data_IF_250777387239
#
_entry.id   IF_250777387239
#
_cell.length_a   1.000
_cell.length_b   1.000
_cell.length_c   1.000
_cell.angle_alpha   90.00
_cell.angle_beta   90.00
_cell.angle_gamma   90.00
#
_symmetry.space_group_name_H-M   'P 1'
#
loop_
_entity.id
_entity.type
_entity.pdbx_description
1 polymer ?
#
# COMPACT_ATOMS: atom_id res chain seq x y z
N UNK A 1 8.33 -38.48 24.81
CA UNK A 1 8.47 -38.61 22.97
C UNK A 1 9.89 -38.93 22.87
N UNK A 2 9.94 -39.93 22.17
CA UNK A 2 11.28 -40.35 22.03
C UNK A 2 12.22 -39.80 21.46
N UNK A 3 13.33 -39.68 21.36
CA UNK A 3 14.59 -39.45 19.77
C UNK A 3 14.01 -39.48 18.81
N UNK A 4 14.02 -40.79 18.35
CA UNK A 4 14.05 -41.42 17.08
C UNK A 4 12.46 -41.20 16.58
N UNK A 5 11.51 -40.30 17.02
CA UNK A 5 10.30 -40.10 16.87
C UNK A 5 10.35 -38.60 16.00
N UNK A 6 11.43 -38.12 16.89
CA UNK A 6 11.67 -36.60 16.39
C UNK A 6 12.77 -36.41 15.29
N UNK A 7 13.42 -37.44 15.66
CA UNK A 7 14.24 -37.78 13.77
C UNK A 7 13.49 -38.49 12.91
N UNK A 8 12.78 -39.31 13.16
CA UNK A 8 11.79 -39.80 12.05
C UNK A 8 11.13 -38.93 11.59
N UNK A 9 10.21 -37.89 12.13
CA UNK A 9 9.59 -36.91 12.03
C UNK A 9 10.20 -35.69 10.61
N UNK A 10 11.60 -35.60 11.35
CA UNK A 10 12.27 -34.67 10.68
C UNK A 10 12.69 -35.06 9.70
N UNK A 11 12.86 -35.89 9.14
CA UNK A 11 13.36 -37.30 7.83
C UNK A 11 12.33 -37.54 6.97
N UNK A 12 10.95 -37.49 7.36
CA UNK A 12 9.78 -37.24 6.87
C UNK A 12 9.60 -35.75 6.23
N UNK A 13 9.84 -34.61 7.23
CA UNK A 13 9.71 -33.48 6.74
C UNK A 13 11.05 -32.78 5.62
N UNK A 14 11.83 -33.54 6.00
CA UNK A 14 12.96 -33.27 4.33
C UNK A 14 13.11 -34.17 3.48
N UNK A 15 12.67 -35.54 3.41
CA UNK A 15 12.20 -36.19 2.22
C UNK A 15 10.82 -36.15 1.32
N UNK A 16 9.80 -35.67 2.42
CA UNK A 16 8.58 -35.29 1.86
C UNK A 16 8.18 -34.37 0.58
N UNK A 17 9.04 -33.31 0.51
CA UNK A 17 9.41 -32.09 -0.13
C UNK A 17 9.54 -32.72 -1.62
N UNK A 18 8.62 -32.72 -2.88
CA UNK A 18 9.05 -32.77 -3.74
C UNK A 18 10.39 -32.29 -4.31
N UNK A 19 12.06 -32.85 -4.35
CA UNK A 19 13.01 -32.34 -4.47
C UNK A 19 12.91 -31.62 -6.18
N UNK A 20 12.42 -32.27 -6.69
CA UNK A 20 11.96 -31.24 -8.44
C UNK A 20 10.73 -30.62 -8.51
N UNK A 21 10.37 -29.97 -7.58
CA UNK A 21 9.65 -29.03 -6.91
C UNK A 21 10.07 -27.91 -7.51
N UNK A 22 10.13 -27.63 -9.03
CA UNK A 22 10.13 -26.29 -9.40
C UNK A 22 9.04 -25.82 -9.67
N UNK A 23 8.74 -24.34 -8.31
CA UNK A 23 7.29 -24.33 -8.63
C UNK A 23 7.28 -23.37 -9.98
N UNK A 24 6.29 -23.71 -10.76
CA UNK A 24 5.74 -23.52 -11.90
C UNK A 24 5.65 -21.77 -12.16
N UNK A 25 7.17 -20.98 -12.42
CA UNK A 25 6.80 -19.52 -12.63
C UNK A 25 6.55 -19.59 -14.11
N UNK A 26 5.51 -19.54 -14.60
CA UNK A 26 5.37 -19.07 -16.05
C UNK A 26 5.44 -17.53 -15.88
N UNK A 27 6.25 -16.86 -16.38
CA UNK A 27 6.07 -15.84 -16.04
C UNK A 27 5.00 -14.80 -16.48
N UNK A 28 4.31 -15.42 -17.32
CA UNK A 28 2.94 -15.33 -17.73
C UNK A 28 1.85 -15.52 -16.93
N UNK A 29 2.08 -15.89 -15.33
CA UNK A 29 1.06 -15.76 -14.11
C UNK A 29 1.65 -14.73 -12.85
N UNK A 30 0.30 -13.72 -13.12
CA UNK A 30 0.54 -12.83 -11.97
C UNK A 30 -0.41 -13.46 -11.32
N UNK A 31 0.12 -13.82 -9.68
CA UNK A 31 -0.51 -13.44 -8.68
C UNK A 31 -0.26 -12.59 -7.31
N UNK A 32 -1.40 -12.72 -6.67
CA UNK A 32 -0.95 -11.63 -5.67
C UNK A 32 -0.33 -12.57 -4.47
N UNK A 33 -0.25 -11.42 -3.57
CA UNK A 33 0.33 -11.94 -2.24
C UNK A 33 -0.05 -13.10 -1.46
N UNK A 34 -1.25 -14.24 -1.50
CA UNK A 34 -2.06 -14.98 -0.72
C UNK A 34 -1.90 -15.61 -1.96
N UNK A 35 -1.50 -15.82 -3.21
CA UNK A 35 -1.57 -17.09 -4.04
C UNK A 35 -2.63 -17.64 -4.69
N UNK A 36 -3.71 -17.02 -3.91
CA UNK A 36 -5.26 -17.29 -4.41
C UNK A 36 -6.12 -17.60 -5.56
N UNK A 37 -5.03 -16.35 -6.30
CA UNK A 37 -6.10 -15.97 -7.37
C UNK A 37 -4.86 -15.77 -8.59
N UNK A 38 -4.61 -17.11 -9.06
CA UNK A 38 -3.22 -17.17 -10.38
C UNK A 38 -3.96 -16.59 -11.75
N UNK A 39 -3.60 -15.81 -12.42
CA UNK A 39 -4.07 -15.32 -13.55
C UNK A 39 -3.56 -15.53 -14.33
N UNK A 40 -3.15 -15.80 -15.74
CA UNK A 40 -2.41 -15.88 -16.96
C UNK A 40 -2.47 -14.24 -17.44
N UNK A 41 -1.80 -14.20 -17.89
CA UNK A 41 -1.49 -12.56 -18.77
C UNK A 41 -1.05 -13.23 -20.37
N UNK A 42 -1.34 -11.81 -21.35
CA UNK A 42 -0.50 -12.01 -22.62
C UNK A 42 0.77 -11.90 -22.21
N UNK A 43 1.46 -10.67 -21.95
CA UNK A 43 2.17 -10.25 -21.13
C UNK A 43 2.94 -9.42 -19.67
N UNK A 44 3.89 -9.73 -19.56
CA UNK A 44 4.23 -8.90 -18.09
C UNK A 44 5.05 -7.96 -18.84
N UNK A 45 5.56 -6.34 -18.45
CA UNK A 45 6.57 -5.20 -18.65
C UNK A 45 6.68 -5.19 -17.41
N UNK A 46 8.14 -4.38 -17.15
CA UNK A 46 8.99 -4.14 -16.12
C UNK A 46 9.43 -2.44 -16.30
N UNK A 47 8.55 -1.84 -16.34
CA UNK A 47 8.58 -0.18 -16.76
C UNK A 47 9.88 0.69 -16.03
N UNK A 48 10.95 1.59 -16.34
CA UNK A 48 11.36 1.65 -15.59
C UNK A 48 11.87 3.57 -15.74
N UNK A 49 11.22 3.91 -17.23
CA UNK A 49 10.52 5.45 -17.57
C UNK A 49 9.29 5.61 -17.99
N UNK A 50 9.15 7.18 -17.63
CA UNK A 50 7.61 7.39 -18.21
C UNK A 50 7.49 6.94 -19.57
N UNK A 51 7.98 6.67 -20.38
CA UNK A 51 8.19 6.16 -21.80
C UNK A 51 7.72 5.02 -21.94
N UNK A 52 8.44 4.24 -21.66
CA UNK A 52 8.69 2.74 -21.34
C UNK A 52 7.10 2.77 -20.69
N UNK A 53 6.71 3.55 -19.98
CA UNK A 53 4.85 2.91 -19.12
C UNK A 53 3.86 3.52 -20.83
N UNK A 54 4.02 5.09 -21.41
CA UNK A 54 3.12 4.88 -22.61
C UNK A 54 3.52 4.17 -23.52
N UNK A 55 5.16 3.62 -23.83
CA UNK A 55 5.19 2.71 -24.88
C UNK A 55 4.77 1.51 -25.02
N UNK A 56 4.71 0.94 -23.77
CA UNK A 56 3.54 -0.41 -23.18
C UNK A 56 2.12 0.02 -23.55
N UNK A 57 1.46 0.98 -23.13
CA UNK A 57 -0.02 1.53 -23.40
C UNK A 57 -0.01 1.79 -23.99
N UNK A 58 0.16 2.10 -25.41
CA UNK A 58 -0.30 2.52 -26.87
C UNK A 58 0.27 1.46 -27.74
N UNK A 59 1.24 0.63 -27.62
CA UNK A 59 1.21 -0.38 -28.54
C UNK A 59 0.31 -1.91 -27.91
N UNK A 60 -0.31 -1.79 -26.68
CA UNK A 60 -1.66 -2.92 -26.43
C UNK A 60 -2.72 -2.47 -27.09
N UNK A 61 -3.11 -3.70 -27.33
CA UNK A 61 -4.41 -3.59 -28.22
C UNK A 61 -5.45 -4.23 -27.40
N UNK A 62 -5.35 -4.82 -25.99
CA UNK A 62 -6.47 -5.90 -25.34
C UNK A 62 -6.31 -4.99 -24.11
N UNK A 63 -6.73 -5.69 -22.87
CA UNK A 63 -6.66 -5.16 -21.28
C UNK A 63 -5.59 -5.10 -20.61
N UNK A 64 -5.40 -4.02 -20.28
CA UNK A 64 -4.19 -3.49 -19.45
C UNK A 64 -4.36 -3.92 -17.76
N UNK A 65 -3.58 -4.47 -17.47
CA UNK A 65 -3.41 -4.76 -15.70
C UNK A 65 -2.31 -4.28 -14.98
N UNK A 66 -2.53 -3.23 -14.25
CA UNK A 66 -1.24 -2.81 -13.74
C UNK A 66 -1.16 -3.12 -12.25
N UNK A 67 0.20 -3.27 -11.84
CA UNK A 67 0.34 -3.98 -10.53
C UNK A 67 1.70 -3.18 -9.89
N UNK A 68 1.50 -2.96 -8.90
CA UNK A 68 2.47 -2.71 -7.84
C UNK A 68 2.89 -4.19 -6.65
N UNK A 69 2.71 -3.94 -5.45
CA UNK A 69 3.06 -4.67 -4.31
C UNK A 69 2.25 -5.99 -4.19
N UNK A 70 1.23 -6.11 -5.61
CA UNK A 70 -0.03 -7.42 -5.60
C UNK A 70 -0.58 -7.64 -4.09
N UNK A 71 -0.80 -6.72 -3.10
CA UNK A 71 -1.26 -7.01 -2.30
C UNK A 71 -3.33 -6.78 -2.04
N UNK A 72 -3.84 -6.77 -3.47
CA UNK A 72 -5.29 -6.49 -3.54
C UNK A 72 -5.77 -8.37 -3.76
N UNK A 73 -6.17 -8.41 -2.68
CA UNK A 73 -6.65 -10.02 -2.44
C UNK A 73 -8.29 -10.42 -2.84
N UNK A 74 -8.64 -9.95 -4.56
CA UNK A 74 -9.67 -10.44 -5.06
C UNK A 74 -9.71 -10.21 -6.51
N UNK A 75 -8.55 -10.55 -7.41
CA UNK A 75 -8.32 -10.38 -8.38
C UNK A 75 -8.02 -9.50 -9.25
N UNK A 76 -8.03 -8.19 -8.56
CA UNK A 76 -8.47 -7.19 -9.05
C UNK A 76 -6.64 -6.54 -9.86
N UNK A 77 -5.57 -7.27 -8.98
CA UNK A 77 -3.94 -7.44 -9.52
C UNK A 77 -3.56 -7.44 -11.24
N UNK A 78 -4.88 -7.93 -11.55
CA UNK A 78 -4.44 -8.89 -12.96
C UNK A 78 -5.83 -9.22 -13.57
N UNK A 79 -5.91 -9.49 -14.92
CA UNK A 79 -7.02 -9.86 -16.02
C UNK A 79 -6.60 -10.64 -17.48
N UNK A 80 -7.21 -11.50 -17.02
CA UNK A 80 -6.79 -12.94 -18.10
C UNK A 80 -6.42 -12.05 -19.64
N UNK A 81 -5.22 -12.73 -20.34
CA UNK A 81 -4.57 -12.17 -21.59
C UNK A 81 -4.02 -11.03 -21.55
N UNK A 82 -4.52 -10.24 -20.16
CA UNK A 82 -4.06 -8.38 -20.18
C UNK A 82 -2.23 -8.28 -20.34
N UNK A 83 -2.30 -7.39 -20.61
CA UNK A 83 -0.74 -6.51 -20.49
C UNK A 83 -0.97 -5.83 -18.86
N UNK A 84 0.15 -6.72 -18.49
CA UNK A 84 0.38 -6.57 -16.64
C UNK A 84 1.60 -5.62 -16.85
N UNK A 85 1.49 -4.46 -16.40
CA UNK A 85 2.83 -3.22 -15.95
C UNK A 85 3.03 -3.60 -14.81
N UNK A 86 4.28 -3.87 -14.55
CA UNK A 86 4.35 -4.59 -12.91
C UNK A 86 5.73 -2.97 -12.89
N UNK A 87 4.84 -2.44 -12.05
CA UNK A 87 5.69 -0.83 -11.41
C UNK A 87 6.73 -1.06 -10.46
N UNK A 88 7.03 -1.94 -9.98
CA UNK A 88 7.92 -2.36 -8.91
C UNK A 88 9.50 -1.80 -9.43
N UNK A 89 9.58 -1.67 -10.38
CA UNK A 89 10.72 -1.17 -11.17
C UNK A 89 10.88 0.54 -11.39
N UNK A 90 9.54 0.75 -11.12
CA UNK A 90 9.73 2.35 -11.75
C UNK A 90 9.67 3.24 -10.03
N UNK A 91 10.11 2.86 -9.49
CA UNK A 91 10.57 3.45 -7.89
C UNK A 91 11.57 4.15 -7.55
N UNK A 92 12.00 5.16 -7.47
CA UNK A 92 12.92 5.85 -7.38
C UNK A 92 12.22 7.32 -6.71
N UNK A 93 12.88 7.79 -5.86
CA UNK A 93 12.91 9.11 -5.03
C UNK A 93 12.76 10.13 -5.78
N UNK A 94 11.98 11.46 -6.04
CA UNK A 94 12.64 12.26 -7.60
C UNK A 94 13.11 13.44 -6.80
N UNK A 95 12.74 13.97 -5.56
CA UNK A 95 12.55 14.60 -5.13
C UNK A 95 12.20 14.63 -3.52
N UNK A 96 13.62 15.32 -2.50
CA UNK A 96 12.67 16.03 -1.13
C UNK A 96 12.64 17.00 -0.71
N UNK A 97 11.75 17.62 -0.97
CA UNK A 97 11.72 19.43 -0.39
C UNK A 97 11.65 19.65 0.88
N UNK A 98 12.60 19.96 1.49
CA UNK A 98 12.46 19.57 3.23
C UNK A 98 11.47 21.09 3.86
N UNK A 99 11.64 22.23 3.27
CA UNK A 99 11.20 23.25 3.32
C UNK A 99 9.99 23.33 3.39
N UNK A 100 9.35 22.79 2.24
CA UNK A 100 7.83 22.50 1.92
C UNK A 100 7.52 21.21 2.87
N UNK A 101 8.29 20.41 3.02
CA UNK A 101 7.64 18.80 3.77
C UNK A 101 7.07 18.16 2.32
N UNK A 102 7.68 18.01 1.26
CA UNK A 102 7.07 17.59 0.26
C UNK A 102 8.03 16.06 -0.26
N UNK A 103 7.50 15.20 -0.90
CA UNK A 103 8.11 14.19 -1.39
C UNK A 103 7.86 13.79 -2.58
N UNK A 104 8.52 14.12 -4.02
CA UNK A 104 8.24 13.78 -5.21
C UNK A 104 8.89 12.14 -5.22
N UNK A 105 7.91 10.88 -5.74
CA UNK A 105 8.22 9.68 -5.77
C UNK A 105 7.61 8.95 -7.03
N UNK A 106 8.25 8.18 -7.81
CA UNK A 106 7.86 6.98 -8.78
C UNK A 106 6.58 6.17 -7.75
N UNK A 107 6.20 5.93 -8.39
CA UNK A 107 4.55 5.34 -7.80
C UNK A 107 4.54 3.96 -7.51
N UNK A 108 5.68 2.75 -7.94
CA UNK A 108 6.36 2.23 -7.62
C UNK A 108 6.63 1.69 -6.20
N UNK A 109 7.33 2.94 -5.94
CA UNK A 109 8.02 2.62 -4.30
C UNK A 109 7.59 2.28 -3.22
N UNK A 110 7.46 1.63 -2.50
CA UNK A 110 6.86 0.97 -1.08
C UNK A 110 6.77 2.11 -0.49
N UNK A 111 5.70 1.49 0.81
CA UNK A 111 6.02 2.86 1.74
C UNK A 111 7.12 2.69 2.82
N UNK A 112 7.91 1.74 2.77
CA UNK A 112 9.06 0.97 3.80
C UNK A 112 10.16 2.27 3.01
N UNK A 113 10.56 1.93 1.98
CA UNK A 113 11.94 2.70 1.32
C UNK A 113 11.50 3.91 1.01
N UNK A 114 10.19 4.52 1.26
CA UNK A 114 9.78 5.97 1.69
C UNK A 114 10.38 6.16 3.03
N UNK A 115 9.68 5.22 4.24
CA UNK A 115 9.91 5.79 5.54
C UNK A 115 11.32 5.61 5.96
N UNK A 116 12.31 4.61 5.32
CA UNK A 116 13.67 4.61 5.48
C UNK A 116 14.46 6.11 4.90
N UNK A 117 13.76 6.16 4.07
CA UNK A 117 14.69 7.85 3.12
C UNK A 117 14.26 8.97 3.52
N UNK A 118 12.76 8.99 4.33
CA UNK A 118 13.15 10.32 4.90
C UNK A 118 13.07 10.51 6.44
N UNK A 119 13.46 8.87 7.33
CA UNK A 119 13.52 9.11 8.78
C UNK A 119 15.02 10.02 9.23
N UNK A 120 15.79 9.69 8.28
CA UNK A 120 17.20 10.58 8.54
C UNK A 120 16.96 11.85 8.64
N UNK A 121 15.89 12.67 8.01
CA UNK A 121 15.73 14.02 7.89
C UNK A 121 14.42 14.84 9.00
N UNK A 122 13.82 13.61 9.76
CA UNK A 122 13.10 13.95 11.15
C UNK A 122 11.93 14.10 9.91
N UNK A 123 11.23 13.47 9.33
CA UNK A 123 10.02 13.06 8.60
C UNK A 123 9.54 12.37 8.49
N UNK A 124 8.22 12.04 8.55
CA UNK A 124 7.28 10.85 7.88
C UNK A 124 6.50 10.82 7.37
N UNK A 125 5.87 9.67 6.77
CA UNK A 125 4.64 9.32 5.90
C UNK A 125 3.55 10.13 6.88
N UNK A 126 2.87 10.81 6.14
CA UNK A 126 1.44 11.92 6.87
C UNK A 126 0.57 10.63 6.84
N UNK A 127 -0.11 10.01 5.66
CA UNK A 127 -1.17 9.06 5.64
C UNK A 127 -0.99 7.71 5.22
N UNK A 128 -1.22 6.57 5.57
CA UNK A 128 -1.00 5.40 4.80
C UNK A 128 -1.60 4.11 5.48
N UNK A 129 -2.01 2.49 4.57
CA UNK A 129 -2.14 1.47 5.58
C UNK A 129 -1.43 1.41 6.44
N UNK A 130 -1.60 0.66 7.26
CA UNK A 130 -1.10 -0.36 8.49
C UNK A 130 0.10 -1.06 7.73
N UNK A 131 0.40 -1.45 6.90
CA UNK A 131 1.55 -1.92 6.79
C UNK A 131 2.02 -1.20 5.53
N UNK A 132 3.91 -1.54 5.17
CA UNK A 132 4.57 -0.35 4.58
C UNK A 132 5.18 -1.15 3.64
N UNK A 133 4.61 -2.26 3.11
CA UNK A 133 4.88 -3.21 2.09
C UNK A 133 4.40 -2.95 0.77
N UNK A 134 3.25 -1.72 0.76
CA UNK A 134 2.47 -1.48 -0.54
C UNK A 134 2.92 -0.60 -0.81
N UNK A 135 3.07 -0.74 -2.49
CA UNK A 135 3.68 0.65 -3.12
C UNK A 135 2.83 1.99 -2.93
N UNK A 136 3.10 2.99 -3.32
CA UNK A 136 2.54 4.02 -3.84
C UNK A 136 0.99 4.72 -4.48
N UNK A 137 1.51 3.54 -5.92
CA UNK A 137 0.56 4.17 -7.10
C UNK A 137 -0.79 2.70 -6.59
N UNK A 138 -0.41 1.84 -6.26
CA UNK A 138 -1.86 0.91 -5.30
C UNK A 138 -2.24 1.32 -4.42
N UNK A 139 -1.98 2.17 -3.56
CA UNK A 139 -2.30 2.75 -2.41
C UNK A 139 -3.12 4.01 -3.05
N UNK A 140 -2.47 4.98 -3.81
CA UNK A 140 -3.68 5.86 -4.56
C UNK A 140 -4.86 5.46 -5.22
N UNK A 141 -3.95 3.86 -6.04
CA UNK A 141 -5.57 3.70 -6.85
C UNK A 141 -6.84 3.05 -6.24
N UNK A 142 -6.36 2.73 -4.68
CA UNK A 142 -7.74 2.20 -3.60
C UNK A 142 -7.99 3.09 -2.97
N UNK A 143 -7.23 4.71 -3.14
CA UNK A 143 -7.61 5.71 -1.83
C UNK A 143 -7.74 5.38 -0.47
N UNK A 144 -6.52 4.44 -0.09
CA UNK A 144 -6.48 3.95 0.94
C UNK A 144 -6.43 5.08 2.30
N UNK A 145 -6.65 4.56 3.47
CA UNK A 145 -6.87 5.20 4.57
C UNK A 145 -5.90 4.19 5.88
N UNK A 146 -5.17 5.27 7.24
CA UNK A 146 -4.79 4.48 8.23
C UNK A 146 -5.64 4.49 9.25
N UNK A 147 -5.09 4.39 10.58
CA UNK A 147 -5.51 4.51 11.98
C UNK A 147 -5.17 5.95 12.64
N UNK A 148 -4.38 6.58 11.81
CA UNK A 148 -4.97 8.28 11.85
C UNK A 148 -6.22 9.36 12.34
N UNK A 149 -6.22 9.58 13.62
CA UNK A 149 -7.34 10.28 13.76
C UNK A 149 -7.71 11.56 13.59
N UNK A 150 -8.62 12.03 12.56
CA UNK A 150 -8.50 13.17 12.31
C UNK A 150 -8.12 13.33 10.54
N UNK A 151 -7.00 12.57 10.48
CA UNK A 151 -6.47 12.75 9.12
C UNK A 151 -7.73 12.07 7.54
N UNK A 152 -7.97 11.72 8.01
CA UNK A 152 -8.95 10.75 6.88
C UNK A 152 -7.97 10.16 5.83
N UNK A 153 -8.74 9.44 4.68
CA UNK A 153 -7.84 8.97 3.42
C UNK A 153 -6.77 9.70 2.91
N UNK A 154 -5.66 8.71 2.17
CA UNK A 154 -4.32 9.14 1.48
C UNK A 154 -4.33 10.59 0.91
N UNK A 155 -5.49 10.65 0.20
CA UNK A 155 -5.76 11.64 -0.98
C UNK A 155 -5.64 12.95 -0.39
N UNK A 156 -5.79 12.94 0.99
CA UNK A 156 -5.63 14.00 1.82
C UNK A 156 -4.00 14.73 2.09
N UNK A 157 -3.33 13.56 1.80
CA UNK A 157 -2.21 13.82 1.87
C UNK A 157 -1.28 14.40 0.30
N UNK A 158 -1.84 14.22 -0.78
CA UNK A 158 -1.57 13.75 -1.87
C UNK A 158 -1.57 15.62 -2.78
N UNK A 159 -0.47 15.94 -2.86
CA UNK A 159 -0.36 17.14 -3.62
C UNK A 159 -0.57 17.27 -5.23
N UNK A 160 -0.37 16.10 -5.82
CA UNK A 160 -0.28 16.32 -7.37
C UNK A 160 0.06 14.74 -7.40
N UNK A 161 -0.39 14.27 -8.78
CA UNK A 161 -0.27 12.78 -9.91
C UNK A 161 0.60 13.42 -10.93
N UNK A 162 1.39 12.11 -11.41
CA UNK A 162 1.65 12.37 -13.01
C UNK A 162 0.52 10.58 -13.16
N UNK A 163 -0.36 11.30 -14.59
CA UNK A 163 -0.64 9.63 -14.59
C UNK A 163 -0.44 10.05 -16.36
N UNK A 164 0.03 9.07 -16.74
CA UNK A 164 -0.44 8.31 -18.16
C UNK A 164 -1.81 7.63 -18.43
N UNK A 165 -2.02 8.39 -19.78
CA UNK A 165 -3.59 8.06 -20.10
C UNK A 165 -3.25 6.76 -21.39
N UNK A 166 -4.35 5.90 -21.37
CA UNK A 166 -5.14 5.58 -22.89
C UNK A 166 -4.14 5.76 -23.91
N UNK A 167 -4.15 7.06 -24.38
CA UNK A 167 -3.77 7.70 -25.37
C UNK A 167 -2.01 7.78 -25.91
N UNK A 168 -1.45 7.24 -24.38
CA UNK A 168 0.11 7.44 -23.61
C UNK A 168 0.50 8.62 -23.18
N UNK A 169 -0.36 9.92 -23.32
CA UNK A 169 -0.16 11.11 -23.18
C UNK A 169 0.41 11.03 -21.17
N UNK A 170 1.45 12.04 -20.93
CA UNK A 170 1.86 12.29 -20.00
C UNK A 170 0.96 13.46 -19.07
N UNK A 171 0.08 13.87 -18.13
CA UNK A 171 -0.80 14.86 -17.65
C UNK A 171 0.04 14.91 -15.52
N UNK A 172 -0.26 15.63 -15.32
CA UNK A 172 0.04 16.02 -14.03
C UNK A 172 -1.03 16.29 -13.82
N UNK A 173 -1.66 15.99 -12.94
CA UNK A 173 -3.51 16.26 -11.67
C UNK A 173 -3.02 16.33 -10.56
N UNK A 174 -3.67 17.67 -10.20
CA UNK A 174 -3.68 18.05 -8.69
C UNK A 174 -5.51 18.68 -8.22
N UNK A 175 -5.23 19.25 -7.31
CA UNK A 175 -6.79 20.05 -6.96
C UNK A 175 -6.81 21.19 -7.58
N UNK A 176 -6.09 21.47 -8.29
CA UNK A 176 -6.09 23.21 -8.78
C UNK A 176 -5.75 22.67 -10.33
N UNK A 177 -5.08 21.58 -10.93
CA UNK A 177 -4.97 21.50 -12.36
C UNK A 177 -5.46 20.20 -12.88
N UNK A 178 -6.03 19.95 -13.71
CA UNK A 178 -6.94 18.52 -14.37
C UNK A 178 -7.62 18.20 -13.20
N UNK A 179 -8.34 18.62 -12.01
CA UNK A 179 -8.83 18.24 -11.23
C UNK A 179 -9.96 17.11 -11.51
N UNK A 180 -10.77 16.55 -12.29
CA UNK A 180 -11.76 15.90 -12.75
C UNK A 180 -10.46 14.62 -13.07
N UNK A 181 -9.23 14.50 -13.52
CA UNK A 181 -8.56 13.25 -13.43
C UNK A 181 -8.09 12.94 -12.24
N UNK A 182 -7.33 14.34 -11.17
CA UNK A 182 -7.15 14.04 -10.20
C UNK A 182 -8.13 12.91 -9.35
N UNK A 183 -9.14 13.38 -9.10
CA UNK A 183 -10.47 12.98 -8.16
C UNK A 183 -10.87 11.32 -8.86
N UNK A 184 -10.31 11.18 -10.29
CA UNK A 184 -11.25 10.39 -10.97
C UNK A 184 -9.75 9.35 -10.62
N UNK A 185 -8.77 8.93 -10.43
CA UNK A 185 -7.74 8.50 -10.46
C UNK A 185 -7.63 7.96 -8.92
N UNK A 186 -7.60 8.57 -8.16
CA UNK A 186 -7.91 8.24 -6.96
C UNK A 186 -8.77 7.80 -6.49
N UNK A 187 -8.66 6.30 -6.08
CA UNK A 187 -9.47 4.96 -5.66
C UNK A 187 -10.23 5.08 -6.85
N UNK A 188 -9.45 5.09 -8.43
CA UNK A 188 -9.90 4.61 -9.41
C UNK A 188 -9.57 3.38 -10.11
N UNK A 189 -8.83 2.66 -9.09
CA UNK A 189 -7.98 0.97 -9.08
C UNK A 189 -7.72 0.90 -10.29
N UNK A 190 -7.27 2.20 -11.02
CA UNK A 190 -6.29 2.14 -12.43
C UNK A 190 -7.17 2.55 -13.68
N UNK A 191 -8.16 2.42 -13.43
CA UNK A 191 -9.17 2.70 -14.54
C UNK A 191 -9.40 3.91 -15.50
N UNK A 192 -8.79 5.21 -15.05
CA UNK A 192 -8.63 6.03 -16.22
C UNK A 192 -6.75 6.74 -16.47
N UNK A 193 -5.89 5.53 -15.79
CA UNK A 193 -4.72 5.50 -16.58
C UNK A 193 -3.86 4.93 -15.42
N UNK A 194 -2.49 4.87 -15.89
CA UNK A 194 -1.22 4.56 -15.00
C UNK A 194 -0.71 5.87 -14.25
N UNK A 195 -0.88 5.60 -12.93
CA UNK A 195 -0.47 6.46 -11.83
C UNK A 195 1.23 6.41 -11.73
N UNK A 196 2.27 7.08 -12.26
CA UNK A 196 3.13 7.34 -12.73
C UNK A 196 4.22 7.74 -11.06
N UNK A 197 3.65 8.72 -11.17
CA UNK A 197 4.72 9.62 -9.97
C UNK A 197 3.41 10.70 -9.17
N UNK A 198 4.13 10.59 -7.55
CA UNK A 198 2.90 11.58 -7.13
C UNK A 198 4.15 12.23 -6.23
N UNK A 199 3.53 13.66 -5.54
CA UNK A 199 4.15 14.17 -4.54
C UNK A 199 2.57 14.50 -3.27
N UNK A 200 3.86 13.98 -2.05
CA UNK A 200 3.08 13.56 -0.97
C UNK A 200 4.05 14.88 -0.03
N UNK A 201 2.85 14.88 0.90
CA UNK A 201 3.14 16.17 2.20
C UNK A 201 3.18 14.75 2.96
N UNK A 202 5.00 15.52 3.77
CA UNK A 202 4.94 14.65 4.76
C UNK A 202 4.70 15.27 6.04
N UNK A 203 4.62 14.86 7.04
CA UNK A 203 4.35 14.75 8.68
C UNK A 203 5.98 15.43 9.34
N UNK A 204 6.12 15.59 10.44
CA UNK A 204 7.03 15.80 11.30
C UNK A 204 6.99 14.36 11.86
N UNK A 205 8.30 13.99 11.88
CA UNK A 205 8.69 12.55 13.11
C UNK A 205 8.50 13.04 14.68
N UNK A 206 7.33 12.39 14.86
CA UNK A 206 7.23 12.57 16.45
C UNK A 206 7.06 11.47 17.26
N UNK A 207 7.89 11.29 18.48
CA UNK A 207 7.69 10.18 19.38
C UNK A 207 6.29 9.74 19.69
N UNK A 208 6.17 8.87 19.62
CA UNK A 208 4.85 8.10 20.22
C UNK A 208 4.86 7.04 21.55
N UNK A 209 4.02 7.58 22.03
CA UNK A 209 3.83 6.05 23.12
C UNK A 209 2.07 5.68 22.96
N UNK A 210 2.59 4.17 23.42
CA UNK A 210 1.10 3.18 22.93
C UNK A 210 0.66 2.90 24.20
N UNK A 211 -0.45 3.32 24.07
CA UNK A 211 -1.55 3.04 25.43
C UNK A 211 -2.28 1.18 25.08
N UNK A 212 -2.70 0.96 26.08
CA UNK A 212 -3.77 -0.28 25.76
C UNK A 212 -4.91 -0.43 27.23
N UNK A 213 -5.65 -0.62 26.85
CA UNK A 213 -6.78 -1.17 27.93
C UNK A 213 -8.18 -1.60 27.41
N UNK A 214 -8.31 -2.80 28.31
CA UNK A 214 -9.30 -3.40 28.16
C UNK A 214 -10.77 -3.45 28.30
N UNK A 215 -11.75 -3.10 27.73
CA UNK A 215 -12.72 -2.57 28.41
C UNK A 215 -13.98 -3.67 27.93
N UNK A 216 -15.20 -3.63 28.50
CA UNK A 216 -16.61 -3.93 28.25
C UNK A 216 -16.88 -3.09 26.77
N UNK A 217 -17.50 -3.90 25.64
CA UNK A 217 -17.86 -3.52 24.33
C UNK A 217 -18.81 -2.10 24.37
N UNK A 218 -19.56 -2.25 25.63
CA UNK A 218 -21.10 -1.24 25.73
C UNK A 218 -20.06 0.16 26.14
N UNK A 219 -18.88 -0.02 26.95
CA UNK A 219 -18.62 1.38 27.40
C UNK A 219 -17.47 1.88 26.47
N UNK A 220 -17.15 1.34 25.23
CA UNK A 220 -16.12 1.59 24.13
C UNK A 220 -16.70 3.07 23.45
N UNK A 221 -17.93 3.07 23.69
CA UNK A 221 -18.70 4.24 22.38
C UNK A 221 -18.16 5.65 23.74
N UNK A 222 -18.85 5.51 24.61
CA UNK A 222 -18.77 6.77 25.48
C UNK A 222 -16.91 6.96 25.69
N UNK A 223 -16.35 6.29 25.75
CA UNK A 223 -14.86 6.43 26.08
C UNK A 223 -14.20 6.72 24.52
N UNK A 224 -14.37 6.29 23.37
CA UNK A 224 -13.98 6.95 22.21
C UNK A 224 -14.38 8.51 22.20
N UNK A 225 -15.80 8.90 22.00
CA UNK A 225 -15.73 10.04 22.39
C UNK A 225 -15.59 10.84 23.42
N UNK A 226 -15.25 10.60 24.44
CA UNK A 226 -14.81 11.56 25.67
C UNK A 226 -13.75 11.38 25.23
N UNK A 227 -12.88 10.13 25.12
CA UNK A 227 -11.30 10.63 25.61
C UNK A 227 -9.95 10.50 24.33
N UNK A 228 -10.86 9.58 23.10
CA UNK A 228 -9.66 9.72 21.99
C UNK A 228 -10.77 10.67 20.61
N UNK A 229 -11.95 11.03 20.30
CA UNK A 229 -11.88 11.70 19.17
C UNK A 229 -11.38 13.11 18.35
N UNK A 230 -11.86 13.88 19.68
CA UNK A 230 -11.34 15.41 19.91
C UNK A 230 -10.35 15.44 20.74
N UNK A 231 -9.42 14.53 20.85
CA UNK A 231 -8.33 14.58 21.77
C UNK A 231 -6.74 15.00 20.91
N UNK A 232 -6.13 16.34 20.74
CA UNK A 232 -5.38 16.18 19.97
C UNK A 232 -3.90 15.90 20.11
N UNK A 233 -3.92 14.90 21.43
CA UNK A 233 -2.66 14.17 21.42
C UNK A 233 -2.59 12.97 20.92
N UNK A 234 -3.83 12.72 20.75
CA UNK A 234 -3.64 11.40 19.99
C UNK A 234 -3.40 11.14 18.27
N UNK A 235 -2.37 10.30 18.14
CA UNK A 235 -2.35 10.20 16.77
C UNK A 235 -2.96 9.01 16.00
N UNK A 236 -2.93 7.81 16.37
CA UNK A 236 -3.59 6.76 16.13
C UNK A 236 -4.40 5.91 17.28
N UNK A 237 -5.55 5.42 16.30
CA UNK A 237 -6.25 4.60 17.41
C UNK A 237 -6.66 3.27 17.06
N UNK A 238 -6.74 1.85 17.63
CA UNK A 238 -8.04 0.92 16.66
C UNK A 238 -8.82 0.53 18.29
N UNK A 239 -9.73 -0.25 17.96
CA UNK A 239 -10.14 -0.98 18.94
C UNK A 239 -9.95 -2.63 17.91
N UNK A 240 -10.07 -3.24 19.28
CA UNK A 240 -9.40 -5.34 18.80
C UNK A 240 -10.57 -5.81 19.45
N UNK A 241 -11.74 -6.42 18.84
CA UNK A 241 -12.53 -7.10 19.26
C UNK A 241 -12.40 -8.40 19.02
N UNK A 242 -12.48 -9.57 20.22
CA UNK A 242 -11.89 -10.92 19.90
C UNK A 242 -13.20 -12.10 19.64
N UNK A 243 -13.30 -12.82 18.90
CA UNK A 243 -13.86 -13.81 18.93
C UNK A 243 -13.70 -14.88 20.49
N UNK A 244 -14.89 -15.61 20.84
CA UNK A 244 -16.20 -15.64 20.01
C UNK A 244 -16.82 -14.89 20.41
N UNK A 245 -17.17 -14.62 21.49
CA UNK A 245 -18.06 -13.80 21.89
C UNK A 245 -18.46 -12.25 21.97
N UNK A 246 -17.18 -11.55 21.67
CA UNK A 246 -17.07 -10.08 21.00
C UNK A 246 -17.47 -9.08 22.54
N UNK A 247 -17.22 -9.98 23.40
CA UNK A 247 -18.20 -8.76 24.60
C UNK A 247 -16.97 -8.34 25.16
N UNK A 248 -15.79 -7.39 24.82
CA UNK A 248 -14.70 -6.97 25.16
C UNK A 248 -14.00 -6.23 23.96
N UNK A 249 -13.33 -5.18 24.20
CA UNK A 249 -12.73 -4.28 23.12
C UNK A 249 -11.08 -4.07 23.96
N UNK A 250 -9.87 -4.41 23.19
CA UNK A 250 -9.07 -3.76 23.49
C UNK A 250 -8.88 -2.50 23.25
N UNK A 251 -8.83 -1.54 23.45
CA UNK A 251 -8.50 -0.24 22.93
C UNK A 251 -7.05 -0.45 23.00
N UNK A 252 -6.69 0.06 21.65
CA UNK A 252 -4.85 0.38 21.63
C UNK A 252 -4.94 2.03 20.81
N UNK A 253 -4.46 3.02 21.81
CA UNK A 253 -4.51 4.52 21.13
C UNK A 253 -2.48 4.42 21.29
N UNK A 254 -2.18 5.80 20.57
CA UNK A 254 -0.90 6.23 20.45
C UNK A 254 -1.35 7.81 20.36
N UNK A 255 -0.20 8.21 21.67
CA UNK A 255 -0.36 9.84 21.76
C UNK A 255 1.27 10.35 22.02
N UNK A 256 0.87 11.52 21.42
CA UNK A 256 2.68 12.46 21.09
C UNK A 256 3.07 12.40 22.63
N UNK A 257 4.39 12.09 22.51
CA UNK A 257 5.21 11.81 23.80
C UNK A 257 6.94 12.44 23.68
N UNK A 258 6.94 13.53 25.04
CA UNK A 258 8.33 14.04 24.84
C UNK A 258 9.16 13.46 25.25
N UNK A 259 9.19 12.28 25.88
CA UNK A 259 10.23 11.09 26.13
C UNK A 259 10.85 10.58 25.22
#
# INVERSE_FOLDING_TARGET
>A
MTIITVIAATIVIQISGDSDYQPYTNKLVVNDVTRLNPIRVAKVVQPTSLKEISSAIINSKGPISIGGGRYSQGGQTAYQDSLHIDMRAFNKVLNLDKDNKQLSVQAGITWRDIQEHIDPHNFSVKIMQTYANFTVGGSLSVNVHGRYIGEGPLVHSVKSIKLVLADGKIVTASRNENQELFFAAIGGYGGIGVIAEATLSLADNTKIERSTTVMPIGEYHEHFFSNVRDNNKVVFHNGDIYPPKYEKVRDVTWHISDN
#
